data_IF_610979450301
#
_entry.id   IF_610979450301
#
_cell.length_a   1.000
_cell.length_b   1.000
_cell.length_c   1.000
_cell.angle_alpha   90.00
_cell.angle_beta   90.00
_cell.angle_gamma   90.00
#
_symmetry.space_group_name_H-M   'P 1'
#
loop_
_entity.id
_entity.type
_entity.pdbx_description
1 polymer ?
#
# COMPACT_ATOMS: atom_id res chain seq x y z
N UNK A 1 -1.91 -17.76 9.58
CA UNK A 1 -1.79 -16.12 9.96
C UNK A 1 -0.92 -16.12 11.18
N UNK A 2 -0.29 -14.75 10.88
CA UNK A 2 0.66 -13.96 11.90
C UNK A 2 -0.45 -12.83 12.45
N UNK A 3 -0.78 -12.77 13.73
CA UNK A 3 -1.09 -12.12 14.41
C UNK A 3 -0.55 -10.57 15.05
N UNK A 4 -0.23 -9.69 14.86
CA UNK A 4 0.44 -8.52 15.24
C UNK A 4 -0.64 -7.07 15.96
N UNK A 5 -0.02 -6.23 16.27
CA UNK A 5 -0.78 -4.55 16.18
C UNK A 5 -0.95 -4.38 15.34
N UNK A 6 -0.39 -4.27 14.48
CA UNK A 6 -0.49 -3.80 12.59
C UNK A 6 -1.59 -4.57 11.93
N UNK A 7 -1.46 -5.71 11.63
CA UNK A 7 -2.70 -6.83 11.44
C UNK A 7 -4.52 -6.44 12.04
N UNK A 8 -4.45 -6.36 13.29
CA UNK A 8 -5.17 -5.46 14.27
C UNK A 8 -5.61 -4.21 13.99
N UNK A 9 -4.98 -3.31 13.92
CA UNK A 9 -5.20 -1.96 13.93
C UNK A 9 -5.65 -1.66 11.90
N UNK A 10 -4.95 -2.49 10.89
CA UNK A 10 -5.45 -1.80 9.73
C UNK A 10 -6.78 -3.05 9.19
N UNK A 11 -6.71 -4.16 9.89
CA UNK A 11 -7.85 -4.93 9.03
C UNK A 11 -6.82 -5.59 8.17
N UNK A 12 -5.61 -6.14 8.23
CA UNK A 12 -4.78 -6.60 6.89
C UNK A 12 -4.77 -8.03 7.53
N UNK A 13 -4.24 -8.93 6.38
CA UNK A 13 -3.81 -10.55 6.38
C UNK A 13 -2.61 -10.58 6.78
N UNK A 14 -1.44 -9.93 6.58
CA UNK A 14 0.04 -9.83 6.48
C UNK A 14 0.53 -8.68 7.24
N UNK A 15 1.53 -8.51 8.32
CA UNK A 15 2.42 -8.07 8.62
C UNK A 15 3.30 -6.79 7.82
N UNK A 16 2.56 -6.51 6.55
CA UNK A 16 3.53 -6.58 5.42
C UNK A 16 3.20 -5.10 4.69
N UNK A 17 4.13 -3.96 4.91
CA UNK A 17 3.06 -2.83 4.47
C UNK A 17 4.59 -2.45 3.22
N UNK A 18 3.76 -1.64 1.84
CA UNK A 18 4.31 -1.33 1.38
C UNK A 18 4.96 -0.01 1.44
N UNK A 19 6.32 0.24 1.48
CA UNK A 19 7.28 1.33 1.83
C UNK A 19 6.86 2.22 0.97
N UNK A 20 6.71 3.51 1.07
CA UNK A 20 6.51 4.79 0.25
C UNK A 20 7.46 4.71 -1.16
N UNK A 21 7.07 4.78 -2.59
CA UNK A 21 8.16 4.72 -3.53
C UNK A 21 7.59 5.62 -4.41
N UNK A 22 8.85 6.87 -4.20
CA UNK A 22 8.84 7.11 -5.57
C UNK A 22 8.82 6.67 -6.89
N UNK A 23 7.79 7.45 -8.00
CA UNK A 23 7.95 6.63 -9.57
C UNK A 23 7.18 5.82 -9.60
N UNK A 24 7.01 4.39 -8.60
CA UNK A 24 6.55 3.45 -8.36
C UNK A 24 5.12 2.79 -8.09
N UNK A 25 4.97 4.00 -6.62
CA UNK A 25 3.69 4.07 -5.82
C UNK A 25 2.38 4.24 -6.54
N UNK A 26 2.07 3.75 -7.69
CA UNK A 26 0.75 3.98 -8.35
C UNK A 26 -0.09 3.46 -7.50
N UNK A 27 -1.72 3.36 -8.24
CA UNK A 27 -2.48 2.83 -7.56
C UNK A 27 -2.11 1.36 -8.11
N UNK A 28 -1.82 0.94 -8.77
CA UNK A 28 -1.98 -0.69 -9.27
C UNK A 28 -0.83 -1.27 -8.55
N UNK A 29 -0.01 -0.75 -7.76
CA UNK A 29 1.02 -1.45 -6.67
C UNK A 29 0.35 -1.42 -5.78
N UNK A 30 -0.14 -0.54 -5.12
CA UNK A 30 -0.92 -0.37 -3.95
C UNK A 30 -2.14 -1.21 -3.75
N UNK A 31 -3.00 -1.54 -4.95
CA UNK A 31 -3.51 -2.64 -5.18
C UNK A 31 -3.20 -3.50 -5.01
N UNK A 32 -2.47 -4.02 -5.95
CA UNK A 32 -1.70 -5.46 -5.65
C UNK A 32 -1.20 -6.00 -4.35
N UNK A 33 -0.77 -4.51 -3.71
CA UNK A 33 -0.39 -5.43 -2.27
C UNK A 33 -1.89 -5.66 -1.65
N UNK A 34 -2.74 -4.90 -1.69
CA UNK A 34 -4.00 -4.94 -0.90
C UNK A 34 -4.48 -6.12 -1.17
N UNK A 35 -4.29 -6.39 -2.51
CA UNK A 35 -5.30 -7.89 -2.95
C UNK A 35 -4.36 -8.92 -2.04
N UNK A 36 -2.83 -9.14 -2.02
CA UNK A 36 -2.16 -9.73 -1.61
C UNK A 36 -2.69 -9.83 0.12
N UNK A 37 -3.38 -8.92 0.53
CA UNK A 37 -3.24 -9.45 2.52
C UNK A 37 -2.35 -8.19 3.16
N UNK A 38 -1.79 -7.07 2.54
CA UNK A 38 -1.17 -6.57 2.69
C UNK A 38 -2.02 -4.89 2.74
N UNK A 39 -0.76 -3.75 3.66
CA UNK A 39 -1.19 -2.58 3.52
C UNK A 39 -0.13 -1.84 2.44
N UNK A 40 -1.31 -1.55 1.52
CA UNK A 40 -0.73 -0.66 -0.20
C UNK A 40 -1.05 0.89 -0.19
N UNK A 41 0.12 1.46 -0.21
CA UNK A 41 0.41 2.81 -0.32
C UNK A 41 0.45 3.55 -1.42
N UNK A 42 -0.45 4.33 -1.88
CA UNK A 42 -0.39 5.77 -3.49
C UNK A 42 0.71 6.21 -2.76
N UNK A 43 1.65 6.62 -3.62
CA UNK A 43 2.72 7.56 -3.12
C UNK A 43 2.19 9.25 -4.03
N UNK A 44 1.66 9.72 -3.19
CA UNK A 44 1.62 11.46 -3.80
C UNK A 44 2.46 11.38 -4.40
N UNK A 45 3.58 12.17 -4.02
CA UNK A 45 4.65 12.41 -5.22
C UNK A 45 5.01 11.64 -6.37
N UNK A 46 4.04 10.51 -6.49
CA UNK A 46 3.92 9.80 -7.70
C UNK A 46 2.79 9.87 -8.55
N UNK A 47 2.05 10.76 -7.99
CA UNK A 47 0.54 10.59 -8.67
C UNK A 47 1.12 11.52 -10.33
N UNK A 48 0.64 11.02 -11.29
CA UNK A 48 0.57 12.33 -12.38
C UNK A 48 -0.38 13.07 -11.48
N UNK A 49 0.60 14.58 -11.35
CA UNK A 49 -0.22 15.68 -10.78
C UNK A 49 -1.20 15.94 -11.89
N UNK A 50 -2.39 16.49 -11.92
CA UNK A 50 -3.70 16.57 -13.03
C UNK A 50 -2.80 17.92 -13.43
N UNK A 51 -1.66 18.17 -14.57
CA UNK A 51 -1.25 19.12 -15.40
C UNK A 51 -2.22 19.25 -16.77
N UNK A 52 -3.22 19.02 -16.47
CA UNK A 52 -4.48 19.28 -17.70
C UNK A 52 -5.07 20.05 -16.95
#
# INVERSE_FOLDING_TARGET
MIKTKITEMFGIEHPVIQGGMHYVGFAEMASAVANAGGLGIITGLTQKLLMT
#
